data_IF_751390130574
#
_entry.id   IF_751390130574
#
_cell.length_a   1.000
_cell.length_b   1.000
_cell.length_c   1.000
_cell.angle_alpha   90.00
_cell.angle_beta   90.00
_cell.angle_gamma   90.00
#
_symmetry.space_group_name_H-M   'P 1'
#
loop_
_entity.id
_entity.type
_entity.pdbx_description
1 polymer ?
#
# COMPACT_ATOMS: atom_id res chain seq x y z
N UNK A 1 6.22 -1.22 9.04
CA UNK A 1 5.22 -1.09 8.00
C UNK A 1 4.12 -0.07 8.25
N UNK A 2 3.08 -0.83 9.67
CA UNK A 2 1.96 -0.49 9.60
C UNK A 2 2.36 1.65 10.01
N UNK A 3 3.38 1.74 11.22
CA UNK A 3 3.68 3.15 11.69
C UNK A 3 3.82 3.83 10.07
N UNK A 4 3.95 3.04 8.58
CA UNK A 4 4.43 4.07 7.85
C UNK A 4 2.96 4.00 7.12
N UNK A 5 2.35 2.92 7.09
CA UNK A 5 0.71 3.15 6.58
C UNK A 5 -0.27 4.48 6.96
N UNK A 6 -0.03 4.52 8.76
CA UNK A 6 -0.41 5.25 9.85
C UNK A 6 0.13 6.91 9.45
N UNK A 7 1.47 7.20 8.83
CA UNK A 7 1.83 8.36 8.54
C UNK A 7 1.20 8.90 7.34
N UNK A 8 1.16 7.40 5.72
CA UNK A 8 0.59 8.05 4.62
C UNK A 8 -1.02 8.72 5.08
N UNK A 9 -1.84 7.90 5.75
CA UNK A 9 -2.84 7.67 6.37
C UNK A 9 -3.24 9.63 7.19
N UNK A 10 -2.31 9.95 8.06
CA UNK A 10 -2.28 11.39 8.34
C UNK A 10 -2.00 11.95 7.41
N UNK A 11 -1.11 11.99 6.86
CA UNK A 11 -0.80 13.04 5.62
C UNK A 11 -1.73 13.42 4.59
N UNK A 12 -2.68 12.49 4.19
CA UNK A 12 -3.91 12.27 3.28
C UNK A 12 -4.95 13.25 4.18
N UNK A 13 -4.90 13.00 5.17
CA UNK A 13 -5.91 13.19 6.64
C UNK A 13 -5.86 14.74 6.29
N UNK A 14 -4.68 15.82 6.21
CA UNK A 14 -4.36 16.78 6.18
C UNK A 14 -4.86 17.44 5.37
N UNK A 15 -4.39 16.85 4.11
CA UNK A 15 -4.61 17.17 2.83
C UNK A 15 -6.35 17.17 2.57
N UNK A 16 -6.87 16.46 2.92
CA UNK A 16 -8.56 16.57 3.25
C UNK A 16 -9.23 17.58 3.70
N UNK A 17 -8.61 17.77 4.77
CA UNK A 17 -9.09 18.90 6.09
C UNK A 17 -8.77 20.11 5.53
N UNK A 18 -7.35 20.29 4.98
CA UNK A 18 -7.35 21.79 4.81
C UNK A 18 -8.06 22.44 3.58
N UNK A 19 -9.09 21.60 2.75
CA UNK A 19 -10.13 22.40 2.03
C UNK A 19 -8.98 23.27 0.73
N UNK A 20 -9.94 24.22 -0.09
CA UNK A 20 -9.21 24.90 -0.98
C UNK A 20 -8.38 26.11 -0.23
N UNK A 21 -8.48 26.38 1.06
CA UNK A 21 -8.16 27.71 1.69
C UNK A 21 -6.66 27.64 1.91
N UNK A 22 -5.94 26.66 2.01
CA UNK A 22 -4.40 26.66 2.63
C UNK A 22 -3.36 26.02 1.83
N UNK A 23 -2.70 26.33 0.68
CA UNK A 23 -1.76 25.74 -0.14
C UNK A 23 -0.93 25.23 0.60
N UNK A 24 -0.10 26.14 2.32
CA UNK A 24 0.81 25.14 2.84
C UNK A 24 0.22 24.41 3.48
N UNK A 25 -0.69 24.06 3.60
CA UNK A 25 -1.60 23.03 4.75
C UNK A 25 -1.54 21.43 3.82
N UNK A 26 -2.06 21.77 2.43
CA UNK A 26 -1.79 20.79 0.93
C UNK A 26 -0.23 20.71 1.04
N UNK A 27 0.79 21.21 0.75
CA UNK A 27 2.44 21.26 0.85
C UNK A 27 2.68 20.14 1.97
N UNK A 28 2.58 20.72 3.17
CA UNK A 28 2.40 19.75 4.68
C UNK A 28 1.95 18.53 4.15
N UNK A 29 0.56 18.20 3.94
CA UNK A 29 0.34 16.83 4.42
C UNK A 29 0.59 16.00 3.33
N UNK A 30 0.86 16.51 1.88
CA UNK A 30 1.79 15.45 0.63
C UNK A 30 3.35 15.32 0.81
N UNK A 31 4.08 15.88 2.06
CA UNK A 31 5.16 15.82 2.67
C UNK A 31 4.80 14.51 3.57
N UNK A 32 4.18 15.01 4.19
CA UNK A 32 4.17 13.51 5.57
C UNK A 32 3.75 12.05 4.68
N UNK A 33 2.71 12.41 3.90
CA UNK A 33 2.12 11.73 3.23
C UNK A 33 3.62 10.71 2.29
N UNK A 34 4.12 11.64 1.47
CA UNK A 34 5.26 11.08 0.86
C UNK A 34 6.68 10.40 2.02
N UNK A 35 6.88 10.71 3.33
CA UNK A 35 7.22 10.15 4.05
C UNK A 35 7.07 8.72 4.08
N UNK A 36 5.72 8.72 4.46
CA UNK A 36 4.94 7.50 5.03
C UNK A 36 5.08 6.36 3.57
N UNK A 37 5.25 6.81 2.52
CA UNK A 37 5.42 6.49 0.61
C UNK A 37 7.29 5.52 1.02
N UNK A 38 7.66 5.97 1.76
CA UNK A 38 8.97 5.65 1.36
C UNK A 38 8.99 4.49 2.56
N UNK A 39 8.38 4.15 3.21
CA UNK A 39 8.02 2.70 4.47
C UNK A 39 7.65 1.69 3.16
N UNK A 40 7.21 1.89 2.29
CA UNK A 40 6.69 0.48 0.94
C UNK A 40 7.51 -0.02 0.83
N UNK A 41 9.37 0.48 0.49
CA UNK A 41 9.99 -0.20 -0.29
C UNK A 41 10.40 -1.22 1.12
N UNK A 42 9.58 -1.17 2.59
CA UNK A 42 10.16 -2.17 3.67
C UNK A 42 9.69 -3.72 3.49
N UNK A 43 8.34 -3.46 2.92
CA UNK A 43 7.28 -4.44 2.04
C UNK A 43 8.23 -5.77 1.49
N UNK A 44 9.36 -5.49 0.51
CA UNK A 44 10.37 -6.34 -0.22
C UNK A 44 10.58 -7.41 0.95
N UNK A 45 11.07 -7.32 2.13
CA UNK A 45 11.72 -7.94 2.87
C UNK A 45 10.68 -9.46 3.27
N UNK A 46 9.03 -8.33 3.40
CA UNK A 46 8.46 -9.67 3.67
C UNK A 46 7.56 -10.43 2.94
N UNK A 47 8.06 -10.31 1.37
CA UNK A 47 8.09 -11.86 0.19
C UNK A 47 9.01 -12.07 0.49
N UNK A 48 10.53 -11.77 0.72
CA UNK A 48 11.44 -13.00 0.74
C UNK A 48 10.78 -13.79 2.19
N UNK A 49 10.68 -12.81 3.51
CA UNK A 49 9.97 -14.47 4.71
C UNK A 49 8.88 -15.20 4.07
N UNK A 50 8.05 -14.71 3.67
CA UNK A 50 7.03 -15.40 2.75
C UNK A 50 7.77 -16.82 2.21
N UNK A 51 9.33 -16.51 1.32
CA UNK A 51 9.17 -17.53 0.67
C UNK A 51 10.32 -18.64 1.48
N UNK A 52 10.92 -18.26 2.34
CA UNK A 52 11.16 -18.97 3.57
C UNK A 52 10.38 -19.45 4.37
N UNK A 53 9.39 -19.21 4.95
CA UNK A 53 8.36 -19.85 5.62
C UNK A 53 7.77 -20.75 4.49
N UNK A 54 7.08 -20.82 3.09
CA UNK A 54 6.72 -21.60 2.20
C UNK A 54 8.05 -22.71 1.88
N UNK A 55 9.14 -22.86 1.95
CA UNK A 55 10.51 -23.49 1.46
C UNK A 55 10.63 -24.08 3.52
N UNK A 56 10.58 -23.84 4.44
CA UNK A 56 10.19 -24.59 5.87
C UNK A 56 9.37 -25.29 5.91
N UNK A 57 8.12 -25.19 5.51
CA UNK A 57 7.08 -25.73 5.80
C UNK A 57 7.15 -27.01 4.68
N UNK A 58 7.19 -26.63 3.29
CA UNK A 58 6.77 -27.76 2.20
C UNK A 58 8.37 -28.55 1.62
N UNK A 59 8.93 -28.10 2.45
CA UNK A 59 10.80 -28.15 2.06
C UNK A 59 10.93 -28.02 0.07
N UNK A 60 10.25 -27.62 -0.28
CA UNK A 60 10.50 -26.67 -1.97
C UNK A 60 10.68 -25.35 -2.12
N UNK A 61 11.30 -24.66 -2.28
CA UNK A 61 11.56 -23.32 -3.07
C UNK A 61 11.03 -22.86 -3.85
N UNK A 62 9.79 -22.15 -3.70
CA UNK A 62 8.71 -21.59 -4.62
C UNK A 62 9.17 -20.06 -4.75
N UNK A 63 10.21 -19.63 -5.16
CA UNK A 63 10.40 -17.98 -5.15
C UNK A 63 9.84 -17.43 -6.52
N UNK A 64 10.16 -18.05 -7.69
CA UNK A 64 9.25 -17.60 -8.79
C UNK A 64 7.99 -17.42 -8.76
N UNK A 65 7.00 -18.20 -7.87
CA UNK A 65 5.29 -18.07 -7.57
C UNK A 65 5.31 -17.27 -6.55
N UNK A 66 5.69 -17.05 -5.92
CA UNK A 66 5.28 -16.12 -4.69
C UNK A 66 5.90 -14.43 -5.32
N UNK A 67 7.01 -14.21 -6.03
CA UNK A 67 7.20 -13.55 -7.06
C UNK A 67 5.86 -13.02 -8.15
N UNK A 68 5.80 -13.76 -8.90
CA UNK A 68 4.93 -14.02 -10.13
C UNK A 68 3.57 -13.04 -9.62
N UNK A 69 2.80 -13.42 -8.04
CA UNK A 69 1.60 -13.75 -7.44
C UNK A 69 1.68 -12.06 -7.03
N UNK A 70 2.84 -11.45 -6.29
CA UNK A 70 3.10 -9.99 -5.96
C UNK A 70 3.14 -8.99 -7.51
N UNK A 71 3.30 -9.56 -8.30
CA UNK A 71 3.46 -9.14 -9.48
C UNK A 71 2.54 -8.94 -10.64
N UNK A 72 1.81 -10.32 -10.11
CA UNK A 72 0.01 -9.96 -10.95
C UNK A 72 -0.62 -9.29 -9.95
N UNK A 73 -0.79 -8.95 -8.63
CA UNK A 73 -1.60 -8.41 -7.65
C UNK A 73 -1.46 -6.99 -7.76
N UNK A 74 -0.22 -6.06 -7.86
CA UNK A 74 0.44 -5.07 -7.99
C UNK A 74 -0.12 -4.59 -9.40
N UNK A 75 -0.14 -5.22 -10.46
CA UNK A 75 -0.59 -5.23 -11.82
C UNK A 75 -2.16 -4.80 -11.72
N UNK A 76 -2.94 -6.18 -11.33
CA UNK A 76 -4.12 -6.41 -11.10
C UNK A 76 -5.10 -4.64 -10.35
N UNK A 77 -3.96 -4.23 -9.34
CA UNK A 77 -4.60 -3.29 -8.36
C UNK A 77 -3.83 -2.02 -9.45
N UNK A 78 -3.58 -1.77 -9.44
CA UNK A 78 -2.97 -0.17 -10.25
C UNK A 78 -4.08 -0.47 -11.53
N UNK A 79 -4.37 -1.52 -12.06
CA UNK A 79 -5.47 -1.74 -13.44
C UNK A 79 -6.68 -1.28 -12.68
N UNK A 80 -7.02 -1.79 -11.92
CA UNK A 80 -8.65 -1.54 -10.90
C UNK A 80 -8.43 -0.14 -10.23
N UNK A 81 -7.47 -0.04 -9.66
CA UNK A 81 -7.35 1.73 -9.40
C UNK A 81 -7.80 2.40 -10.06
N UNK A 82 -6.82 2.66 -11.34
CA UNK A 82 -7.25 3.56 -12.24
C UNK A 82 -8.56 3.70 -13.02
N UNK A 83 -8.90 2.48 -13.32
CA UNK A 83 -10.48 2.33 -13.87
C UNK A 83 -11.34 2.95 -12.94
N UNK A 84 -10.95 2.99 -11.97
CA UNK A 84 -11.76 3.55 -10.29
C UNK A 84 -11.86 4.57 -10.66
N UNK A 85 -10.64 5.44 -10.12
CA UNK A 85 -10.40 6.71 -10.69
C UNK A 85 -11.04 7.09 -11.49
N UNK A 86 -11.21 7.01 -12.52
CA UNK A 86 -11.38 7.37 -14.17
C UNK A 86 -13.09 7.46 -13.92
N UNK A 87 -13.62 6.35 -13.25
CA UNK A 87 -15.31 6.14 -13.05
C UNK A 87 -15.88 7.42 -12.26
N UNK A 88 -14.95 7.42 -10.94
CA UNK A 88 -15.97 8.26 -9.94
C UNK A 88 -16.06 9.68 -10.59
N UNK A 89 -14.75 10.37 -11.49
CA UNK A 89 -14.19 11.17 -11.42
C UNK A 89 -15.38 11.66 -12.90
N UNK A 90 -15.58 10.29 -13.48
CA UNK A 90 -16.55 10.67 -14.73
C UNK A 90 -17.83 11.12 -14.34
N UNK A 91 -18.47 10.49 -12.99
CA UNK A 91 -19.47 10.11 -12.63
C UNK A 91 -20.06 11.46 -12.20
N UNK A 92 -18.87 12.04 -11.04
CA UNK A 92 -18.92 13.28 -10.62
C UNK A 92 -18.99 14.51 -11.65
N UNK A 93 -18.98 14.28 -12.73
CA UNK A 93 -18.39 15.34 -14.15
C UNK A 93 -17.22 16.17 -14.23
N UNK A 94 -16.41 15.71 -14.05
CA UNK A 94 -15.20 16.27 -14.09
C UNK A 94 -14.51 16.47 -15.30
N UNK A 95 -14.66 17.85 -15.49
CA UNK A 95 -14.07 18.31 -17.28
C UNK A 95 -12.20 19.09 -17.20
N UNK A 96 -11.79 18.48 -17.87
CA UNK A 96 -10.07 18.54 -17.44
C UNK A 96 -10.13 19.68 -18.21
N UNK A 97 -11.06 20.13 -19.49
CA UNK A 97 -10.65 21.43 -19.65
C UNK A 97 -11.28 22.72 -19.32
N UNK A 98 -11.97 22.43 -18.15
CA UNK A 98 -12.91 23.52 -17.77
C UNK A 98 -12.25 24.38 -16.82
N UNK A 99 -11.87 25.97 -17.00
CA UNK A 99 -11.08 26.64 -15.91
C UNK A 99 -11.66 26.27 -14.31
N UNK A 100 -12.68 26.32 -14.43
CA UNK A 100 -13.64 26.31 -12.83
C UNK A 100 -14.58 24.62 -12.85
N UNK A 101 -13.94 24.17 -12.12
CA UNK A 101 -14.81 22.35 -11.97
C UNK A 101 -16.07 22.60 -11.09
N UNK A 102 -16.96 22.45 -11.42
CA UNK A 102 -18.16 21.99 -10.49
C UNK A 102 -17.82 21.28 -8.91
N UNK A 103 -18.92 21.75 -7.96
CA UNK A 103 -19.01 21.72 -6.52
C UNK A 103 -18.55 19.69 -6.34
N UNK A 104 -19.35 19.21 -7.08
CA UNK A 104 -20.05 17.53 -7.56
C UNK A 104 -18.18 17.03 -8.03
N UNK A 105 -17.72 17.59 -9.32
CA UNK A 105 -16.47 17.25 -9.45
C UNK A 105 -15.24 17.67 -8.12
N UNK A 106 -15.25 18.33 -7.48
CA UNK A 106 -14.70 18.79 -6.39
C UNK A 106 -14.47 17.64 -5.15
N UNK A 107 -15.61 17.30 -5.14
CA UNK A 107 -16.19 16.17 -4.26
C UNK A 107 -15.50 15.44 -4.88
N UNK A 108 -16.03 14.79 -6.15
CA UNK A 108 -15.22 13.18 -7.03
C UNK A 108 -13.79 13.40 -6.45
N UNK A 109 -12.71 14.79 -6.94
CA UNK A 109 -11.63 14.88 -6.44
C UNK A 109 -11.18 14.43 -5.03
N UNK A 110 -12.15 14.99 -4.32
CA UNK A 110 -11.55 14.37 -2.85
C UNK A 110 -12.44 12.98 -2.17
N UNK A 111 -13.45 12.46 -3.04
CA UNK A 111 -13.23 10.92 -2.84
C UNK A 111 -12.40 10.30 -3.32
N UNK A 112 -11.86 10.41 -4.81
CA UNK A 112 -10.40 9.43 -4.76
C UNK A 112 -9.42 9.87 -4.44
N UNK A 113 -8.95 11.04 -4.14
CA UNK A 113 -7.67 11.52 -3.23
C UNK A 113 -7.39 11.56 -1.97
N UNK A 114 -8.34 11.73 -1.37
CA UNK A 114 -8.59 11.80 0.25
C UNK A 114 -9.18 10.13 0.49
N UNK A 115 -10.46 10.19 0.39
CA UNK A 115 -11.47 9.26 0.90
C UNK A 115 -10.67 7.62 0.73
N UNK A 116 -10.75 7.63 -0.54
CA UNK A 116 -10.49 6.20 -0.67
C UNK A 116 -9.17 5.73 -0.30
N UNK A 117 -7.91 6.39 -0.68
CA UNK A 117 -6.86 6.09 0.05
C UNK A 117 -7.15 5.91 1.45
N UNK A 118 -7.64 6.42 2.09
CA UNK A 118 -7.63 6.39 3.44
C UNK A 118 -8.21 5.36 3.79
N UNK A 119 -9.19 4.79 3.44
CA UNK A 119 -9.95 3.65 3.57
C UNK A 119 -9.24 2.54 3.46
N UNK A 120 -8.37 2.43 2.13
CA UNK A 120 -7.53 1.25 1.61
C UNK A 120 -6.49 1.43 2.74
N UNK A 121 -5.79 2.28 2.92
CA UNK A 121 -4.67 2.43 4.14
C UNK A 121 -5.18 1.57 5.37
N UNK A 122 -6.50 2.22 6.14
CA UNK A 122 -6.86 1.52 7.25
C UNK A 122 -7.07 -0.13 7.53
N UNK A 123 -7.68 -0.44 6.18
CA UNK A 123 -7.59 -1.89 5.67
C UNK A 123 -6.41 -2.14 5.59
N UNK A 124 -5.58 -2.06 4.94
CA UNK A 124 -4.41 -2.91 4.51
C UNK A 124 -3.33 -2.89 6.06
N UNK A 125 -3.37 -1.88 7.00
CA UNK A 125 -3.30 -1.96 8.41
C UNK A 125 -3.75 -2.40 9.21
N UNK A 126 -4.92 -2.78 9.28
CA UNK A 126 -5.72 -3.86 10.07
C UNK A 126 -4.65 -5.03 9.40
N UNK A 127 -5.14 -5.49 8.17
CA UNK A 127 -3.87 -6.30 7.37
C UNK A 127 -2.85 -6.89 7.63
N UNK A 128 -1.95 -5.89 7.72
CA UNK A 128 -1.22 -5.85 8.11
C UNK A 128 -0.79 -6.03 10.19
N UNK A 129 -1.44 -5.91 10.44
CA UNK A 129 -1.46 -6.05 11.90
C UNK A 129 -1.31 -7.71 12.70
N UNK A 130 -1.77 -8.31 11.37
CA UNK A 130 -2.34 -9.70 11.94
C UNK A 130 -1.13 -10.44 11.34
N UNK A 131 -0.11 -10.01 10.46
CA UNK A 131 1.11 -10.64 10.06
C UNK A 131 1.95 -11.04 11.05
N UNK A 132 2.32 -12.31 11.41
CA UNK A 132 3.07 -12.42 12.90
C UNK A 132 4.30 -13.46 12.43
N UNK A 133 4.66 -13.16 10.99
CA UNK A 133 5.73 -13.99 10.45
C UNK A 133 7.01 -13.56 10.97
N UNK A 134 7.20 -12.08 11.25
CA UNK A 134 8.35 -11.54 11.27
C UNK A 134 8.91 -12.01 12.79
N UNK A 135 7.90 -12.40 14.06
CA UNK A 135 8.34 -13.24 15.34
C UNK A 135 8.94 -14.40 14.80
N UNK A 136 8.46 -15.37 14.08
CA UNK A 136 8.73 -16.82 14.10
C UNK A 136 10.31 -17.04 13.11
N UNK A 137 10.31 -15.19 12.22
CA UNK A 137 11.78 -15.42 11.10
C UNK A 137 12.64 -16.25 11.37
N UNK A 138 13.44 -15.66 12.57
CA UNK A 138 14.82 -16.13 13.35
C UNK A 138 14.45 -17.67 13.43
N UNK A 139 13.86 -18.06 13.73
CA UNK A 139 13.43 -19.70 14.49
C UNK A 139 13.11 -20.27 12.75
N UNK A 140 12.67 -19.87 12.24
CA UNK A 140 12.46 -20.33 10.42
C UNK A 140 14.27 -20.94 10.02
N UNK A 141 14.84 -19.43 9.95
CA UNK A 141 15.96 -19.38 9.31
C UNK A 141 16.92 -20.38 9.68
N UNK A 142 16.86 -20.30 11.44
CA UNK A 142 17.91 -21.50 11.84
C UNK A 142 17.63 -22.70 11.32
N UNK A 143 16.50 -23.23 11.29
CA UNK A 143 15.80 -24.50 11.53
C UNK A 143 16.44 -25.18 9.71
N UNK A 144 16.15 -23.88 8.67
CA UNK A 144 16.51 -24.14 7.26
C UNK A 144 17.70 -24.62 7.13
N UNK A 145 18.78 -23.42 7.80
CA UNK A 145 20.09 -23.60 7.87
C UNK A 145 20.59 -25.17 8.37
N UNK A 146 20.20 -25.56 9.56
CA UNK A 146 20.16 -26.57 9.93
C UNK A 146 20.17 -27.78 9.00
N UNK A 147 18.91 -27.88 8.49
CA UNK A 147 18.83 -28.77 7.55
C UNK A 147 19.31 -28.92 6.79
N UNK A 148 19.84 -27.45 5.77
CA UNK A 148 21.06 -27.68 5.00
C UNK A 148 22.10 -28.20 5.14
N UNK A 149 22.39 -28.24 6.56
CA UNK A 149 23.95 -28.66 7.33
C UNK A 149 23.56 -30.20 6.93
N UNK A 150 22.44 -30.43 7.17
CA UNK A 150 22.75 -32.17 7.41
C UNK A 150 22.65 -32.95 6.25
N UNK A 151 21.82 -32.14 5.34
CA UNK A 151 21.99 -32.70 4.14
C UNK A 151 22.75 -32.68 3.12
N UNK A 152 24.02 -32.16 3.59
CA UNK A 152 25.11 -32.66 2.56
C UNK A 152 25.90 -33.57 3.36
#
# INVERSE_FOLDING_TARGET
LVAGVLIMTVGRIIVGVSGESSLMMIYVGTFIFALGCSTQWCSYPLLCYTVEYGQWKTGVRQEGMIMSANSFGSKCGTALGTALCGWVLAWAGYNGAAEIQTASALTGIKIVYVYLPVILNILSAVILSFYKLEKEYSTIVKELEERKAVGK
#
